data_IF_820924407608
#
_entry.id   IF_820924407608
#
_cell.length_a   1.000
_cell.length_b   1.000
_cell.length_c   1.000
_cell.angle_alpha   90.00
_cell.angle_beta   90.00
_cell.angle_gamma   90.00
#
_symmetry.space_group_name_H-M   'P 1'
#
loop_
_entity.id
_entity.type
_entity.pdbx_description
1 polymer ?
#
# COMPACT_ATOMS: atom_id res chain seq x y z
N UNK A 1 10.58 -10.14 -17.16
CA UNK A 1 10.43 -11.72 -17.20
C UNK A 1 11.10 -12.17 -18.79
N UNK A 2 11.74 -13.02 -19.47
CA UNK A 2 12.18 -13.70 -20.33
C UNK A 2 11.47 -14.15 -21.39
N UNK A 3 11.27 -13.86 -22.28
CA UNK A 3 10.47 -14.75 -23.38
C UNK A 3 11.46 -15.45 -24.45
N UNK A 4 11.35 -16.21 -24.81
CA UNK A 4 11.79 -17.10 -26.15
C UNK A 4 10.38 -17.78 -27.06
N UNK A 5 10.37 -17.35 -28.20
CA UNK A 5 9.71 -17.70 -29.14
C UNK A 5 8.25 -17.47 -29.04
N UNK A 6 7.68 -16.73 -27.91
CA UNK A 6 6.52 -16.54 -27.02
C UNK A 6 6.11 -17.51 -25.76
N UNK A 7 7.22 -17.80 -25.63
CA UNK A 7 6.89 -18.89 -24.37
C UNK A 7 7.93 -18.23 -23.07
N UNK A 8 7.54 -18.27 -22.03
CA UNK A 8 8.04 -17.52 -20.88
C UNK A 8 9.28 -18.26 -20.52
N UNK A 9 10.76 -18.06 -20.18
CA UNK A 9 12.01 -18.82 -19.39
C UNK A 9 12.47 -18.15 -18.15
N UNK A 10 12.36 -19.51 -17.80
CA UNK A 10 12.45 -19.70 -16.11
C UNK A 10 13.93 -19.24 -15.86
N UNK A 11 14.15 -18.30 -14.70
CA UNK A 11 15.50 -18.43 -14.71
C UNK A 11 16.60 -19.40 -13.81
N UNK A 12 17.18 -19.97 -14.15
CA UNK A 12 17.85 -21.06 -13.60
C UNK A 12 17.19 -22.81 -13.60
N UNK A 13 16.88 -22.21 -15.28
CA UNK A 13 16.03 -23.67 -15.79
C UNK A 13 17.22 -23.81 -17.39
N UNK A 14 17.92 -24.65 -17.73
CA UNK A 14 18.26 -24.98 -19.09
C UNK A 14 17.22 -24.91 -20.00
N UNK A 15 17.74 -24.28 -21.11
CA UNK A 15 16.16 -24.19 -21.92
C UNK A 15 17.52 -24.51 -23.65
N UNK A 16 16.31 -24.79 -24.88
CA UNK A 16 16.81 -25.46 -26.07
C UNK A 16 16.46 -24.46 -26.70
N UNK A 17 17.16 -23.20 -28.17
CA UNK A 17 16.94 -22.72 -28.97
C UNK A 17 17.16 -23.29 -30.19
N UNK A 18 16.22 -23.91 -31.21
CA UNK A 18 16.65 -25.07 -32.11
C UNK A 18 17.88 -26.04 -31.99
N UNK A 19 19.10 -26.08 -32.62
CA UNK A 19 19.45 -27.11 -31.76
C UNK A 19 20.96 -27.05 -30.86
N UNK A 20 20.80 -25.53 -30.42
CA UNK A 20 21.51 -24.95 -29.34
C UNK A 20 20.72 -25.31 -28.10
N UNK A 21 21.24 -26.08 -26.82
CA UNK A 21 21.07 -26.11 -25.65
C UNK A 21 21.90 -25.41 -24.84
N UNK A 22 21.38 -24.09 -23.66
CA UNK A 22 21.49 -23.47 -22.92
C UNK A 22 21.55 -23.53 -21.45
N UNK A 23 22.90 -23.81 -20.70
CA UNK A 23 22.93 -24.34 -19.25
C UNK A 23 21.86 -23.57 -18.40
N UNK A 24 21.75 -24.01 -17.35
CA UNK A 24 20.25 -23.25 -16.63
C UNK A 24 20.80 -21.66 -16.10
N UNK A 25 22.09 -21.49 -15.88
CA UNK A 25 22.54 -19.88 -15.38
C UNK A 25 22.77 -19.09 -16.40
N UNK A 26 22.72 -19.88 -17.62
CA UNK A 26 22.65 -18.95 -19.12
C UNK A 26 22.19 -17.20 -19.10
N UNK A 27 21.02 -17.50 -18.89
CA UNK A 27 20.37 -16.66 -18.48
C UNK A 27 20.68 -15.43 -17.56
N UNK A 28 21.08 -15.66 -16.20
CA UNK A 28 22.14 -15.15 -15.23
C UNK A 28 23.31 -14.33 -15.87
N UNK A 29 24.10 -15.08 -16.23
CA UNK A 29 25.29 -14.90 -16.35
C UNK A 29 25.50 -13.86 -17.77
N UNK A 30 24.37 -13.96 -19.06
CA UNK A 30 24.63 -13.42 -20.56
C UNK A 30 24.37 -11.81 -20.04
N UNK A 31 24.74 -10.95 -20.80
CA UNK A 31 24.53 -9.61 -21.00
C UNK A 31 23.00 -9.40 -21.49
N UNK A 32 22.50 -8.00 -21.38
CA UNK A 32 21.27 -7.99 -21.89
C UNK A 32 21.53 -7.97 -23.43
N UNK A 33 22.32 -7.38 -23.93
CA UNK A 33 23.09 -7.22 -24.87
C UNK A 33 22.57 -8.34 -26.19
N UNK A 34 22.91 -9.86 -25.63
CA UNK A 34 23.31 -11.10 -25.85
C UNK A 34 21.77 -11.74 -26.26
N UNK A 35 20.98 -11.57 -25.03
CA UNK A 35 19.85 -12.44 -25.45
C UNK A 35 18.98 -11.65 -26.70
N UNK A 36 18.59 -10.51 -27.18
CA UNK A 36 18.10 -10.55 -28.29
C UNK A 36 18.89 -11.10 -29.35
N UNK A 37 19.64 -11.59 -29.63
CA UNK A 37 20.85 -11.94 -30.74
C UNK A 37 20.49 -13.28 -30.64
N UNK A 38 19.89 -14.30 -29.45
CA UNK A 38 19.43 -15.27 -30.11
C UNK A 38 17.60 -15.80 -29.62
N UNK A 39 16.94 -14.09 -30.23
CA UNK A 39 15.72 -14.30 -29.90
C UNK A 39 14.56 -14.10 -28.89
N UNK A 40 15.76 -13.58 -27.44
CA UNK A 40 15.16 -13.82 -26.22
C UNK A 40 14.35 -12.13 -26.35
N UNK A 41 13.72 -12.01 -25.44
CA UNK A 41 12.73 -10.58 -25.39
C UNK A 41 12.38 -10.70 -24.14
N UNK A 42 12.55 -9.50 -23.36
CA UNK A 42 12.57 -8.87 -21.71
C UNK A 42 11.48 -8.39 -21.99
N UNK A 43 10.02 -9.06 -21.21
CA UNK A 43 8.58 -8.60 -21.09
C UNK A 43 8.74 -7.78 -19.52
N UNK A 44 8.36 -7.17 -19.33
CA UNK A 44 7.96 -6.22 -18.15
C UNK A 44 6.68 -7.34 -17.48
N UNK A 45 7.18 -8.06 -16.16
CA UNK A 45 6.55 -8.42 -15.58
C UNK A 45 5.38 -7.78 -15.38
N UNK A 46 4.10 -8.37 -14.74
CA UNK A 46 2.79 -8.12 -14.93
C UNK A 46 2.90 -6.87 -13.47
N UNK A 47 2.67 -5.84 -13.58
CA UNK A 47 2.39 -4.48 -12.99
C UNK A 47 2.33 -4.89 -11.54
N UNK A 48 2.90 -4.48 -10.29
CA UNK A 48 2.99 -4.75 -8.97
C UNK A 48 1.50 -3.44 -8.40
N UNK A 49 0.70 -3.98 -7.27
CA UNK A 49 -0.52 -3.32 -7.23
C UNK A 49 -0.51 -3.88 -5.53
N UNK A 50 -1.40 -2.75 -5.32
CA UNK A 50 -1.89 -3.25 -3.41
C UNK A 50 -3.39 -3.62 -3.75
N UNK A 51 -3.20 -4.66 -3.25
CA UNK A 51 -4.61 -5.53 -3.61
C UNK A 51 -5.94 -5.07 -2.16
N UNK A 52 -5.37 -4.19 -1.13
CA UNK A 52 -6.13 -3.68 -0.73
C UNK A 52 -6.63 -2.66 -1.36
N UNK A 53 -6.28 -1.92 -2.51
CA UNK A 53 -7.11 -1.27 -3.03
C UNK A 53 -7.76 -1.18 -4.62
N UNK A 54 -6.73 -2.46 -4.89
CA UNK A 54 -6.83 -2.27 -6.58
C UNK A 54 -7.53 -4.24 -6.78
N UNK A 55 -8.19 -4.35 -7.79
CA UNK A 55 -8.36 -5.71 -7.92
C UNK A 55 -7.20 -5.87 -9.26
N UNK A 56 -6.52 -5.12 -9.73
CA UNK A 56 -5.48 -5.51 -10.30
C UNK A 56 -4.54 -4.41 -11.13
N UNK A 57 -3.39 -4.81 -11.57
CA UNK A 57 -2.86 -3.29 -12.17
C UNK A 57 -3.68 -2.54 -13.01
N UNK A 58 -3.99 -1.07 -12.49
CA UNK A 58 -4.78 -0.03 -13.64
C UNK A 58 -6.39 -0.84 -13.08
N UNK A 59 -6.57 -0.82 -12.01
CA UNK A 59 -8.16 -2.03 -11.86
C UNK A 59 -8.34 -1.44 -10.75
N UNK A 60 -8.52 0.11 -10.50
CA UNK A 60 -9.04 0.91 -8.66
C UNK A 60 -10.08 -0.09 -8.33
N UNK A 61 -10.42 -0.21 -7.19
CA UNK A 61 -11.56 -0.42 -6.49
C UNK A 61 -12.54 0.70 -6.64
N UNK A 62 -13.39 0.76 -5.80
CA UNK A 62 -15.02 1.48 -6.16
C UNK A 62 -14.25 2.77 -4.64
N UNK A 63 -14.09 3.86 -5.10
CA UNK A 63 -13.62 4.91 -4.15
C UNK A 63 -14.60 4.70 -2.48
N UNK A 64 -15.88 4.81 -3.01
CA UNK A 64 -16.98 4.86 -1.81
C UNK A 64 -16.43 3.94 -1.00
N UNK A 65 -16.33 2.30 -1.49
CA UNK A 65 -16.78 1.25 -1.00
C UNK A 65 -15.30 1.40 -0.18
N UNK A 66 -14.10 1.59 -0.31
CA UNK A 66 -13.21 2.03 0.22
C UNK A 66 -12.67 2.72 1.10
N UNK A 67 -13.29 3.69 1.49
CA UNK A 67 -14.02 4.75 2.28
C UNK A 67 -14.65 4.26 3.43
N UNK A 68 -15.44 3.63 2.87
CA UNK A 68 -16.58 2.86 4.52
C UNK A 68 -15.47 1.80 5.17
N UNK A 69 -15.10 1.18 4.20
CA UNK A 69 -13.85 0.31 5.04
C UNK A 69 -13.05 1.18 6.01
N UNK A 70 -12.55 1.75 4.82
CA UNK A 70 -11.52 2.49 6.03
C UNK A 70 -11.66 3.37 7.04
N UNK A 71 -12.89 3.82 6.90
CA UNK A 71 -13.51 4.94 8.16
C UNK A 71 -13.80 3.80 9.19
N UNK A 72 -14.45 2.79 9.09
CA UNK A 72 -14.65 1.67 9.97
C UNK A 72 -13.39 1.45 10.65
N UNK A 73 -12.55 1.13 9.91
CA UNK A 73 -11.16 0.40 10.40
C UNK A 73 -10.47 1.73 11.39
N UNK A 74 -10.66 2.70 10.94
CA UNK A 74 -10.55 4.04 12.23
C UNK A 74 -11.57 4.01 13.61
N UNK A 75 -12.53 3.50 13.13
CA UNK A 75 -13.70 3.67 14.84
C UNK A 75 -13.46 2.71 15.34
N UNK A 76 -12.76 1.35 14.67
CA UNK A 76 -12.58 0.07 15.41
C UNK A 76 -11.80 0.26 15.96
N UNK A 77 -10.66 0.35 15.96
CA UNK A 77 -8.83 1.57 16.33
C UNK A 77 -9.70 2.15 17.27
N UNK A 78 -9.96 3.02 16.75
CA UNK A 78 -10.93 4.18 18.23
C UNK A 78 -11.14 4.03 19.76
N UNK A 79 -12.54 2.52 19.26
CA UNK A 79 -13.25 1.72 20.13
C UNK A 79 -11.86 0.77 20.86
N UNK A 80 -10.84 0.22 20.49
CA UNK A 80 -10.04 -0.23 20.93
C UNK A 80 -9.11 0.42 21.83
N UNK A 81 -8.81 1.53 21.73
CA UNK A 81 -7.96 2.67 22.30
C UNK A 81 -8.93 3.45 23.53
N UNK A 82 -10.06 3.57 23.56
CA UNK A 82 -11.23 3.71 24.51
C UNK A 82 -11.71 2.81 25.84
N UNK A 83 -11.40 1.13 24.98
CA UNK A 83 -12.03 0.04 25.60
C UNK A 83 -11.17 0.45 27.00
N UNK A 84 -9.73 0.54 26.95
CA UNK A 84 -8.99 0.30 27.94
C UNK A 84 -9.45 0.87 29.48
N UNK A 85 -10.05 2.11 28.95
CA UNK A 85 -10.55 3.41 30.11
C UNK A 85 -11.82 3.47 30.40
N UNK A 86 -13.04 2.63 29.49
CA UNK A 86 -14.35 3.00 29.78
C UNK A 86 -15.18 2.53 31.31
N UNK A 87 -13.85 1.35 31.70
CA UNK A 87 -14.45 0.69 33.12
C UNK A 87 -14.75 1.93 33.84
N UNK A 88 -13.63 3.10 33.91
CA UNK A 88 -13.38 4.45 34.58
C UNK A 88 -14.79 5.07 34.16
N UNK A 89 -15.48 5.20 33.04
CA UNK A 89 -16.52 5.86 32.98
C UNK A 89 -18.02 5.03 33.37
N UNK A 90 -18.17 3.61 33.42
CA UNK A 90 -18.97 3.18 34.14
C UNK A 90 -19.08 3.75 35.84
N UNK A 91 -17.60 3.12 36.30
CA UNK A 91 -17.10 3.61 38.06
C UNK A 91 -17.52 4.60 38.13
N UNK A 92 -17.48 6.18 37.11
CA UNK A 92 -18.15 7.32 37.45
C UNK A 92 -19.83 7.23 37.77
N UNK A 93 -20.31 6.92 36.92
CA UNK A 93 -22.01 7.07 36.85
C UNK A 93 -22.33 6.00 38.32
N UNK A 94 -21.59 5.07 38.31
CA UNK A 94 -22.08 3.98 39.07
C UNK A 94 -21.97 4.34 40.71
N UNK A 95 -20.36 5.23 41.03
CA UNK A 95 -20.24 4.96 42.14
C UNK A 95 -20.09 6.58 42.57
N UNK A 96 -19.96 7.59 41.22
CA UNK A 96 -19.54 8.98 41.54
C UNK A 96 -17.83 9.40 41.61
N UNK A 97 -17.05 8.22 40.94
CA UNK A 97 -15.86 8.29 41.08
C UNK A 97 -15.21 8.96 40.13
N UNK A 98 -14.81 10.60 40.69
CA UNK A 98 -14.14 10.69 39.34
C UNK A 98 -13.30 10.30 38.25
N UNK A 99 -13.34 10.25 36.80
CA UNK A 99 -12.23 9.89 36.01
C UNK A 99 -11.41 10.99 35.99
N UNK A 100 -9.62 10.36 36.17
CA UNK A 100 -8.61 10.85 36.13
C UNK A 100 -8.62 12.04 35.08
N UNK A 101 -8.30 13.20 35.32
CA UNK A 101 -7.92 14.12 33.94
C UNK A 101 -6.99 14.07 32.76
N UNK A 102 -6.16 13.52 32.93
CA UNK A 102 -4.89 12.13 31.88
C UNK A 102 -5.98 11.42 30.82
N UNK A 103 -6.67 10.56 31.96
CA UNK A 103 -7.82 9.78 30.77
C UNK A 103 -8.47 10.14 30.07
N UNK A 104 -9.32 11.55 30.88
CA UNK A 104 -10.20 12.86 30.21
C UNK A 104 -9.90 12.89 28.77
N UNK A 105 -8.34 13.71 29.04
CA UNK A 105 -7.84 14.38 27.63
C UNK A 105 -7.11 13.55 26.96
N UNK A 106 -6.76 12.31 27.47
CA UNK A 106 -6.65 11.03 26.41
C UNK A 106 -7.86 10.65 25.94
N UNK A 107 -8.81 10.32 26.16
CA UNK A 107 -10.50 9.69 26.00
C UNK A 107 -10.46 10.64 24.14
N UNK A 108 -10.69 12.21 24.80
CA UNK A 108 -10.57 13.28 23.95
C UNK A 108 -9.82 13.53 22.71
N UNK A 109 -8.48 13.22 22.93
CA UNK A 109 -7.64 13.50 22.14
C UNK A 109 -7.85 12.25 20.85
N UNK A 110 -8.45 10.97 21.59
CA UNK A 110 -7.98 9.47 20.89
C UNK A 110 -9.36 10.30 19.92
N UNK A 111 -10.73 10.51 19.96
CA UNK A 111 -11.94 10.62 19.57
C UNK A 111 -11.48 12.22 18.82
N UNK A 112 -10.79 13.42 18.77
CA UNK A 112 -10.58 14.09 18.07
C UNK A 112 -9.75 13.79 17.00
N UNK A 113 -8.89 12.47 17.20
CA UNK A 113 -7.98 12.17 15.86
C UNK A 113 -8.80 11.08 15.65
N UNK A 114 -9.49 10.16 15.52
CA UNK A 114 -10.85 9.65 14.72
C UNK A 114 -10.98 10.69 13.67
N UNK A 115 -12.31 11.53 14.24
CA UNK A 115 -12.53 12.40 13.46
C UNK A 115 -11.80 13.10 12.25
N UNK A 116 -10.49 13.31 12.93
CA UNK A 116 -9.80 14.14 11.79
C UNK A 116 -9.14 13.04 10.99
N UNK A 117 -9.16 11.70 10.90
CA UNK A 117 -8.89 10.54 10.20
C UNK A 117 -9.66 10.62 8.90
N UNK A 118 -11.10 10.64 9.79
CA UNK A 118 -12.33 10.38 9.05
C UNK A 118 -12.57 11.30 8.22
N UNK A 119 -12.14 12.45 7.95
CA UNK A 119 -12.16 13.54 7.55
C UNK A 119 -11.08 13.94 6.55
N UNK A 120 -9.85 13.29 6.51
CA UNK A 120 -8.85 13.13 5.61
C UNK A 120 -9.39 11.90 4.43
N UNK A 121 -10.02 10.51 5.30
CA UNK A 121 -10.60 9.87 4.21
C UNK A 121 -11.18 10.20 3.30
N UNK A 122 -12.83 11.22 3.89
CA UNK A 122 -13.56 11.32 3.50
C UNK A 122 -13.05 12.21 2.29
N UNK A 123 -12.20 12.99 2.21
CA UNK A 123 -11.83 14.17 1.31
C UNK A 123 -11.13 13.76 0.05
N UNK A 124 -10.69 12.28 -0.18
CA UNK A 124 -9.89 11.57 -1.01
C UNK A 124 -10.98 11.89 -2.16
N UNK A 125 -10.35 11.72 -3.27
CA UNK A 125 -10.97 12.25 -4.56
C UNK A 125 -11.33 10.83 -5.83
N UNK A 126 -10.38 10.23 -5.08
CA UNK A 126 -9.21 8.97 -5.92
C UNK A 126 -9.30 7.66 -4.93
N UNK A 127 -9.05 6.54 -5.86
CA UNK A 127 -8.52 5.51 -4.98
C UNK A 127 -6.96 5.95 -4.61
N UNK A 128 -6.53 6.32 -5.66
CA UNK A 128 -5.27 6.35 -5.45
C UNK A 128 -4.79 7.43 -4.48
N UNK A 129 -5.36 8.66 -4.13
CA UNK A 129 -5.09 9.45 -3.37
C UNK A 129 -5.55 8.97 -1.66
N UNK A 130 -6.06 7.49 -1.61
CA UNK A 130 -6.50 7.36 -0.23
C UNK A 130 -5.49 5.99 -0.30
N UNK A 131 -4.92 5.35 -1.09
CA UNK A 131 -3.86 4.35 -1.12
C UNK A 131 -2.77 5.26 -0.84
N UNK A 132 -2.60 6.00 -1.30
CA UNK A 132 -1.45 7.17 -0.79
C UNK A 132 -1.11 7.28 0.47
N UNK A 133 -2.65 8.14 1.30
CA UNK A 133 -2.89 8.01 2.54
C UNK A 133 -3.01 7.07 3.51
N UNK A 134 -3.34 6.05 3.35
CA UNK A 134 -3.08 5.18 4.03
C UNK A 134 -1.69 4.28 3.94
N UNK A 135 -1.17 4.29 2.99
CA UNK A 135 0.23 3.42 2.88
C UNK A 135 1.13 4.17 3.03
N UNK A 136 1.27 5.75 3.58
CA UNK A 136 2.01 6.25 4.09
C UNK A 136 3.40 6.70 3.03
N UNK A 137 2.48 7.40 1.41
CA UNK A 137 2.70 7.37 0.48
C UNK A 137 3.09 6.72 -0.57
N UNK A 138 3.41 5.11 -0.03
CA UNK A 138 3.54 4.27 -1.29
C UNK A 138 2.47 3.97 -1.81
N UNK A 139 2.40 4.04 -2.82
CA UNK A 139 1.49 4.01 -4.35
C UNK A 139 1.57 2.55 -4.94
N UNK A 140 0.39 2.01 -5.11
CA UNK A 140 0.11 0.58 -6.08
C UNK A 140 0.67 0.81 -7.34
N UNK A 141 1.89 0.07 -7.43
CA UNK A 141 2.64 0.45 -8.99
C UNK A 141 4.20 0.77 -9.00
N UNK A 142 4.39 1.57 -7.76
CA UNK A 142 6.07 2.05 -7.04
C UNK A 142 6.49 0.65 -6.14
N UNK A 143 6.61 -0.62 -6.97
CA UNK A 143 7.94 -0.85 -6.76
C UNK A 143 9.08 -0.60 -7.79
N UNK A 144 9.85 -0.21 -7.02
CA UNK A 144 10.95 -0.81 -7.14
C UNK A 144 12.80 0.11 -6.35
N UNK A 145 13.45 -1.11 -5.75
CA UNK A 145 15.46 -0.48 -5.74
C UNK A 145 15.38 0.26 -6.84
N UNK A 146 15.61 1.66 -6.31
CA UNK A 146 16.51 2.37 -7.23
C UNK A 146 16.20 3.01 -8.25
N UNK A 147 14.95 3.01 -8.99
CA UNK A 147 14.47 4.21 -9.74
C UNK A 147 14.42 5.60 -9.18
N UNK A 148 14.59 6.65 -9.45
CA UNK A 148 14.69 8.06 -9.04
C UNK A 148 13.24 8.13 -9.49
N UNK A 149 12.75 7.78 -10.80
CA UNK A 149 11.17 8.22 -11.07
C UNK A 149 10.40 7.18 -10.85
N UNK A 150 8.91 7.53 -9.92
CA UNK A 150 7.67 6.88 -9.13
C UNK A 150 7.14 7.17 -10.55
N UNK A 151 6.76 6.16 -11.37
CA UNK A 151 5.41 6.47 -11.90
C UNK A 151 4.08 5.81 -11.19
N UNK A 152 3.17 6.12 -12.02
CA UNK A 152 1.44 5.75 -11.50
C UNK A 152 0.97 4.82 -12.14
N UNK A 153 -0.03 3.60 -12.12
CA UNK A 153 -0.66 3.03 -12.50
C UNK A 153 -0.35 3.68 -14.37
N UNK A 154 -0.91 4.51 -14.41
CA UNK A 154 -1.27 4.56 -15.93
C UNK A 154 0.11 5.12 -16.68
N UNK A 155 1.28 4.72 -16.04
CA UNK A 155 2.85 4.85 -16.47
C UNK A 155 3.24 6.56 -16.09
N UNK A 156 2.47 7.25 -15.94
CA UNK A 156 2.92 9.15 -15.42
C UNK A 156 3.67 9.17 -14.74
N UNK A 157 4.69 10.34 -14.70
CA UNK A 157 5.72 10.64 -13.51
C UNK A 157 4.63 11.32 -12.48
N UNK A 158 5.20 10.76 -11.24
CA UNK A 158 4.31 10.84 -10.21
C UNK A 158 5.76 12.05 -9.36
N UNK A 159 5.45 13.10 -8.97
CA UNK A 159 5.99 13.28 -7.97
C UNK A 159 5.96 12.93 -6.28
N UNK A 160 6.59 12.24 -5.66
CA UNK A 160 6.71 11.93 -4.23
C UNK A 160 6.71 13.16 -3.15
N UNK A 161 6.36 14.48 -3.27
CA UNK A 161 6.86 15.35 -2.67
C UNK A 161 5.09 15.50 -2.20
N UNK A 162 4.05 15.76 -3.46
CA UNK A 162 2.98 15.65 -3.43
C UNK A 162 1.94 15.02 -2.64
N UNK A 163 2.32 13.62 -2.50
CA UNK A 163 2.40 12.96 -1.32
C UNK A 163 2.72 12.20 -0.09
N UNK A 164 3.90 12.63 0.43
CA UNK A 164 4.03 12.58 1.48
C UNK A 164 4.01 13.31 2.65
N UNK A 165 3.18 14.21 1.98
CA UNK A 165 2.79 15.08 3.24
C UNK A 165 1.25 14.32 3.53
N UNK A 166 0.75 13.88 2.75
CA UNK A 166 -0.87 13.19 3.22
C UNK A 166 -0.77 11.92 4.04
N UNK A 167 -0.17 12.17 5.32
CA UNK A 167 -0.17 10.68 6.04
C UNK A 167 -1.50 11.11 7.02
N UNK A 168 -1.70 9.77 7.62
CA UNK A 168 -2.70 9.99 8.65
C UNK A 168 -1.72 9.54 9.84
N UNK A 169 -2.47 10.93 10.27
CA UNK A 169 -1.66 11.63 11.88
C UNK A 169 -1.85 10.36 13.06
N UNK A 170 -0.30 10.41 13.59
CA UNK A 170 -0.48 9.44 14.76
C UNK A 170 -1.43 9.13 15.93
N UNK A 171 -1.45 8.21 16.16
CA UNK A 171 -2.84 7.97 17.32
C UNK A 171 -2.33 8.99 18.83
N UNK A 172 -2.46 8.82 19.55
CA UNK A 172 -2.93 9.43 20.65
C UNK A 172 -2.18 8.50 21.86
N UNK A 173 -0.73 8.60 22.47
CA UNK A 173 -0.41 7.82 23.61
C UNK A 173 -0.73 8.60 25.33
N UNK A 174 -1.01 7.32 25.44
CA UNK A 174 -1.36 6.98 26.75
C UNK A 174 -0.39 8.26 27.87
#
# INVERSE_FOLDING_TARGET
>A
MFMLNGKPLALDVAFSNGNINYPANWLRLTTLAEKPAIGISEVAGPAWYDQRFYWGAGKPKTIADLKVLWIDKQKSTAGSLLSRTDWMIIRKEEAGTAVPSATQTYRTAVRTQCKAREDQITACATTDELAALIGNGKRAGSATNGATEKKDSDGNSFDPKQYNDIVLEAWPTE
#
